data_IF_285764509441
#
_entry.id   IF_285764509441
#
_cell.length_a   1.000
_cell.length_b   1.000
_cell.length_c   1.000
_cell.angle_alpha   90.00
_cell.angle_beta   90.00
_cell.angle_gamma   90.00
#
_symmetry.space_group_name_H-M   'P 1'
#
loop_
_entity.id
_entity.type
_entity.pdbx_description
1 polymer ?
#
# COMPACT_ATOMS: atom_id res chain seq x y z
N UNK A 1 1.43 -1.60 44.27
CA UNK A 1 1.52 -0.92 42.90
C UNK A 1 1.25 0.50 42.53
N UNK A 2 2.86 0.90 42.24
CA UNK A 2 2.85 2.00 42.04
C UNK A 2 3.29 3.37 40.97
N UNK A 3 1.94 2.26 39.99
CA UNK A 3 1.98 3.17 38.73
C UNK A 3 0.87 2.88 38.07
N UNK A 4 0.09 3.65 37.30
CA UNK A 4 -1.03 3.11 36.51
C UNK A 4 -0.58 3.74 35.26
N UNK A 5 -0.93 3.02 34.06
CA UNK A 5 -0.89 3.03 33.18
C UNK A 5 -1.85 2.42 31.98
N UNK A 6 -2.25 3.63 30.83
CA UNK A 6 -3.57 2.98 29.84
C UNK A 6 -3.41 2.35 28.68
N UNK A 7 -3.11 1.03 28.64
CA UNK A 7 -3.28 0.72 27.09
C UNK A 7 -4.28 1.38 26.32
N UNK A 8 -4.18 1.58 24.77
CA UNK A 8 -5.64 1.39 23.99
C UNK A 8 -5.09 1.22 22.61
N UNK A 9 -6.12 1.30 22.09
CA UNK A 9 -5.80 0.76 20.27
C UNK A 9 -5.54 -0.77 20.32
N UNK A 10 -4.69 -1.06 20.00
CA UNK A 10 -4.46 -2.49 19.41
C UNK A 10 -3.86 -3.61 20.28
N UNK A 11 -4.39 -3.67 21.35
CA UNK A 11 -4.04 -4.71 23.08
C UNK A 11 -5.11 -5.31 22.38
N UNK A 12 -4.96 -6.88 22.87
CA UNK A 12 -6.01 -7.90 23.12
C UNK A 12 -6.80 -7.44 24.30
N UNK A 13 -6.66 -6.56 25.29
CA UNK A 13 -6.83 -6.15 26.51
C UNK A 13 -7.07 -4.47 26.66
N UNK A 14 -7.29 -4.36 25.95
CA UNK A 14 -7.29 -2.67 26.27
C UNK A 14 -7.85 -2.14 27.68
N UNK A 15 -7.44 -1.65 28.75
CA UNK A 15 -7.52 -1.00 29.65
C UNK A 15 -6.60 -0.81 30.71
N UNK A 16 -6.98 0.05 31.62
CA UNK A 16 -5.88 0.49 32.56
C UNK A 16 -5.01 -0.61 33.86
N UNK A 17 -3.88 -0.67 33.57
CA UNK A 17 -2.86 -1.55 34.03
C UNK A 17 -2.28 -0.92 35.41
N UNK A 18 -2.14 -1.73 36.14
CA UNK A 18 -0.98 -1.30 37.38
C UNK A 18 0.28 -1.78 37.56
N UNK A 19 1.40 -1.45 37.23
CA UNK A 19 2.42 -1.93 37.14
C UNK A 19 3.33 -1.63 38.29
N UNK A 20 4.11 -2.19 38.65
CA UNK A 20 5.59 -1.99 39.63
C UNK A 20 6.60 -1.10 38.62
N UNK A 21 7.21 -0.85 40.06
CA UNK A 21 8.21 0.79 39.26
C UNK A 21 9.51 -0.14 38.49
N UNK A 22 9.58 -1.16 38.60
CA UNK A 22 10.47 -1.78 37.47
C UNK A 22 10.34 -2.26 36.39
N UNK A 23 8.38 -2.24 36.08
CA UNK A 23 8.00 -2.64 35.09
C UNK A 23 7.72 -1.82 33.89
N UNK A 24 8.14 -2.30 32.40
CA UNK A 24 7.70 -1.22 31.07
C UNK A 24 7.00 -2.16 30.80
N UNK A 25 6.84 -2.02 29.10
CA UNK A 25 6.45 -2.22 27.78
C UNK A 25 6.46 -3.59 27.82
N UNK A 26 7.50 -4.52 28.21
CA UNK A 26 6.74 -6.05 28.27
C UNK A 26 6.24 -6.31 29.70
N UNK A 27 6.16 -5.95 30.46
CA UNK A 27 4.67 -6.35 31.11
C UNK A 27 3.61 -5.94 31.31
N UNK A 28 3.87 -4.73 30.46
CA UNK A 28 2.40 -4.34 30.30
C UNK A 28 1.74 -5.29 28.47
N UNK A 29 2.38 -5.84 27.78
CA UNK A 29 1.92 -6.49 26.41
C UNK A 29 1.91 -8.03 27.30
N UNK A 30 2.34 -8.67 28.50
CA UNK A 30 2.37 -9.74 28.98
C UNK A 30 0.87 -9.43 30.03
N UNK A 31 0.75 -8.36 30.39
CA UNK A 31 -0.73 -8.75 31.18
C UNK A 31 -1.52 -8.55 30.13
N UNK A 32 -1.79 -7.46 29.26
CA UNK A 32 -2.53 -7.19 28.18
C UNK A 32 -3.24 -8.42 26.89
N UNK A 33 -2.29 -9.97 27.44
CA UNK A 33 -2.06 -10.60 26.79
C UNK A 33 -1.85 -10.38 25.47
N UNK A 34 -1.13 -9.14 24.92
CA UNK A 34 0.12 -8.78 23.84
C UNK A 34 -0.89 -8.47 23.21
N UNK A 35 -0.58 -7.64 21.59
CA UNK A 35 -1.18 -7.08 20.53
C UNK A 35 -2.40 -8.67 20.04
N UNK A 36 -2.72 -7.32 19.29
CA UNK A 36 -4.01 -8.31 17.50
C UNK A 36 -2.86 -8.71 16.69
N UNK A 37 -3.71 -9.31 16.06
CA UNK A 37 -3.26 -9.57 14.57
C UNK A 37 -3.26 -8.10 13.83
N UNK A 38 -3.58 -7.19 13.72
CA UNK A 38 -3.70 -6.13 12.94
C UNK A 38 -2.96 -4.82 13.65
N UNK A 39 -2.10 -4.76 14.70
CA UNK A 39 -1.07 -4.11 15.59
C UNK A 39 -0.12 -3.50 14.84
N UNK A 40 0.00 -2.93 14.82
CA UNK A 40 1.64 -1.92 14.01
C UNK A 40 2.48 -1.81 14.94
N UNK A 41 2.73 -2.64 15.68
CA UNK A 41 3.60 -3.36 16.46
C UNK A 41 5.24 -2.64 16.80
N UNK A 42 5.29 -2.08 15.33
CA UNK A 42 6.88 -1.42 15.12
C UNK A 42 6.73 -0.46 15.59
N UNK A 43 5.78 0.11 15.76
CA UNK A 43 5.75 1.98 16.32
C UNK A 43 4.49 1.98 17.23
N UNK A 44 4.59 1.49 18.47
CA UNK A 44 3.83 1.86 19.53
C UNK A 44 4.06 3.33 19.91
N UNK A 45 3.16 4.02 20.17
CA UNK A 45 3.08 5.36 20.84
C UNK A 45 2.73 5.05 22.17
N UNK A 46 3.93 5.67 23.26
CA UNK A 46 3.95 6.08 24.65
C UNK A 46 3.65 7.92 24.91
N UNK A 47 2.67 8.21 24.97
CA UNK A 47 1.95 9.57 25.44
C UNK A 47 1.75 9.95 27.09
N UNK A 48 3.35 10.42 27.23
CA UNK A 48 3.28 10.92 29.02
C UNK A 48 3.94 12.66 28.96
N UNK A 49 3.03 12.70 30.60
CA UNK A 49 2.66 14.08 30.81
C UNK A 49 4.27 14.85 31.61
N UNK A 50 4.92 15.44 30.73
CA UNK A 50 6.20 16.20 31.53
C UNK A 50 5.99 17.21 31.83
N UNK A 51 6.26 17.84 32.83
CA UNK A 51 6.67 19.60 32.67
C UNK A 51 4.92 19.78 32.14
N UNK A 52 3.53 19.47 32.38
CA UNK A 52 2.82 20.47 32.18
C UNK A 52 2.59 20.09 30.55
N UNK A 53 3.60 19.10 29.80
CA UNK A 53 3.68 19.15 28.82
C UNK A 53 3.35 17.69 28.37
N UNK A 54 2.39 17.67 27.14
CA UNK A 54 2.47 15.77 26.40
C UNK A 54 3.56 15.60 25.63
N UNK A 55 4.11 14.81 25.83
CA UNK A 55 5.75 13.82 25.59
C UNK A 55 5.17 12.90 24.44
N UNK A 56 5.47 13.13 23.11
CA UNK A 56 5.53 11.34 22.56
C UNK A 56 6.79 10.49 22.34
N UNK A 57 6.64 9.35 22.82
CA UNK A 57 7.64 8.52 22.80
C UNK A 57 7.33 6.97 21.43
N UNK A 58 8.36 6.79 20.47
CA UNK A 58 7.59 6.09 19.55
C UNK A 58 8.84 4.91 19.84
N UNK A 59 8.00 3.46 19.79
CA UNK A 59 8.72 2.43 20.92
C UNK A 59 8.23 1.00 19.72
N UNK A 60 9.28 0.46 19.47
CA UNK A 60 9.44 -0.69 18.32
C UNK A 60 9.16 -2.00 19.47
N UNK A 61 8.01 -2.66 19.73
CA UNK A 61 7.35 -3.36 20.49
C UNK A 61 7.85 -4.74 20.13
N UNK A 62 7.88 -5.10 18.53
CA UNK A 62 8.67 -5.80 18.07
C UNK A 62 10.24 -5.98 18.42
N UNK A 63 10.92 -5.30 18.97
CA UNK A 63 12.36 -5.36 19.02
C UNK A 63 12.43 -5.46 20.92
N UNK A 64 11.55 -5.34 21.46
CA UNK A 64 11.49 -5.20 22.80
C UNK A 64 11.06 -6.89 22.89
N UNK A 65 9.97 -7.38 22.49
CA UNK A 65 9.93 -8.45 22.65
C UNK A 65 10.85 -9.78 22.18
N UNK A 66 11.76 -9.45 21.43
CA UNK A 66 12.78 -10.10 21.17
C UNK A 66 14.07 -10.13 21.30
N UNK A 67 14.23 -8.75 22.26
CA UNK A 67 15.36 -8.34 22.85
C UNK A 67 15.11 -8.44 24.56
N UNK A 68 15.86 -9.71 25.38
CA UNK A 68 15.75 -9.64 26.84
C UNK A 68 15.84 -8.69 27.58
N UNK A 69 16.99 -7.67 26.99
CA UNK A 69 17.54 -6.88 27.27
C UNK A 69 16.82 -5.28 27.55
N UNK A 70 16.20 -5.14 26.25
CA UNK A 70 15.49 -3.91 26.09
C UNK A 70 14.24 -3.91 26.51
N UNK A 71 13.93 -3.28 27.30
CA UNK A 71 12.65 -2.82 27.80
C UNK A 71 12.56 -1.16 27.95
N UNK A 72 11.46 -0.53 28.09
CA UNK A 72 11.11 1.01 28.00
C UNK A 72 10.14 0.75 29.11
N UNK A 73 10.79 1.29 30.16
CA UNK A 73 10.02 1.48 31.29
C UNK A 73 8.92 2.90 31.29
N UNK A 74 7.85 2.16 31.97
CA UNK A 74 6.85 3.00 31.92
C UNK A 74 6.90 4.36 33.44
N UNK A 75 5.74 4.77 33.31
CA UNK A 75 5.74 5.97 33.92
C UNK A 75 3.94 6.07 34.49
N UNK A 76 4.19 6.57 35.99
CA UNK A 76 2.64 6.32 36.32
C UNK A 76 2.03 7.72 35.27
N UNK A 77 0.56 7.35 34.79
CA UNK A 77 0.03 8.24 34.01
C UNK A 77 0.67 8.14 32.24
N UNK A 78 0.93 7.11 31.94
CA UNK A 78 1.31 6.45 30.69
C UNK A 78 0.01 6.42 30.13
N UNK A 79 0.04 7.13 28.78
CA UNK A 79 -1.02 6.12 27.46
C UNK A 79 -0.24 5.53 26.41
N UNK A 80 -0.01 4.27 26.55
CA UNK A 80 0.31 3.41 25.49
C UNK A 80 -0.53 3.24 24.72
N UNK A 81 -0.49 3.52 23.40
CA UNK A 81 -1.33 3.55 22.09
C UNK A 81 -1.11 2.31 21.19
N UNK A 82 -1.42 1.62 20.27
CA UNK A 82 -0.92 0.54 18.96
C UNK A 82 -1.78 1.37 18.24
N UNK A 83 -1.75 1.50 16.91
CA UNK A 83 -2.49 1.81 15.60
C UNK A 83 -2.48 0.46 15.08
N UNK A 84 -3.46 0.36 14.24
CA UNK A 84 -3.94 -0.71 13.12
C UNK A 84 -2.82 -0.64 12.21
N UNK A 85 -2.73 -1.76 11.17
CA UNK A 85 -2.00 -1.30 10.28
C UNK A 85 -2.91 -0.90 9.63
N UNK A 86 -2.67 0.21 8.67
CA UNK A 86 -3.53 0.50 7.59
C UNK A 86 -4.01 -0.79 6.77
N UNK A 87 -5.44 -0.50 6.69
CA UNK A 87 -5.92 -1.82 5.48
C UNK A 87 -5.39 -1.33 4.39
N UNK A 88 -5.02 -2.04 3.64
CA UNK A 88 -4.03 -2.07 2.30
C UNK A 88 -3.14 -3.04 2.03
N UNK A 89 -3.21 -3.44 0.29
CA UNK A 89 -2.31 -4.72 -0.01
C UNK A 89 -1.10 -3.55 -0.32
N UNK A 90 0.31 -3.86 0.22
CA UNK A 90 1.32 -2.93 0.08
C UNK A 90 2.29 -3.70 -0.93
N UNK A 91 1.83 -5.11 -1.47
CA UNK A 91 2.30 -5.21 -2.73
C UNK A 91 1.45 -5.60 -3.78
N UNK A 92 0.91 -4.64 -4.51
CA UNK A 92 -0.46 -4.88 -5.31
C UNK A 92 -0.02 -3.88 -6.81
N UNK A 93 -0.48 -4.48 -8.06
CA UNK A 93 -0.89 -3.64 -9.21
C UNK A 93 -2.12 -4.03 -9.55
N UNK A 94 -3.18 -2.88 -10.15
CA UNK A 94 -4.37 -3.12 -10.76
C UNK A 94 -4.27 -3.66 -12.46
N UNK A 95 -4.85 -4.10 -12.82
CA UNK A 95 -5.07 -4.45 -14.25
C UNK A 95 -6.62 -4.05 -14.92
N UNK A 96 -6.84 -3.41 -15.42
CA UNK A 96 -8.02 -2.78 -16.00
C UNK A 96 -8.06 -2.94 -17.85
N UNK A 97 -9.55 -2.64 -18.18
CA UNK A 97 -10.02 -3.20 -19.45
C UNK A 97 -10.55 -4.39 -20.06
N UNK A 98 -9.44 -4.57 -21.05
CA UNK A 98 -9.57 -5.92 -21.95
C UNK A 98 -9.17 -7.01 -21.88
N UNK A 99 -8.87 -7.58 -20.67
CA UNK A 99 -8.17 -8.50 -20.14
C UNK A 99 -9.43 -9.95 -19.53
N UNK A 100 -8.71 -11.04 -19.09
CA UNK A 100 -10.01 -12.10 -18.89
C UNK A 100 -10.56 -11.78 -17.87
N UNK A 101 -9.38 -11.22 -17.00
CA UNK A 101 -10.33 -11.18 -15.44
C UNK A 101 -9.54 -9.56 -14.48
N UNK A 102 -9.96 -8.65 -15.07
CA UNK A 102 -9.44 -7.33 -14.53
C UNK A 102 -9.70 -7.35 -13.02
N UNK A 103 -8.54 -6.53 -12.42
CA UNK A 103 -8.97 -6.57 -11.25
C UNK A 103 -7.43 -6.01 -10.35
N UNK A 104 -7.07 -6.56 -9.02
CA UNK A 104 -5.94 -6.30 -7.84
C UNK A 104 -5.22 -7.45 -7.84
N UNK A 105 -3.86 -7.56 -8.16
CA UNK A 105 -3.35 -8.29 -8.18
C UNK A 105 -2.03 -8.38 -7.62
N UNK A 106 -1.43 -9.49 -7.00
CA UNK A 106 -0.07 -9.58 -5.64
C UNK A 106 0.73 -9.23 -6.63
N UNK A 107 1.93 -8.39 -6.59
CA UNK A 107 2.93 -7.85 -7.17
C UNK A 107 4.03 -8.81 -6.54
N UNK A 108 4.71 -9.90 -6.89
CA UNK A 108 6.19 -10.81 -6.36
C UNK A 108 7.28 -10.09 -6.80
N UNK A 109 8.04 -10.66 -6.26
CA UNK A 109 9.56 -9.88 -6.66
C UNK A 109 9.79 -10.74 -8.01
N UNK A 110 10.28 -9.68 -8.81
CA UNK A 110 10.71 -10.07 -10.15
C UNK A 110 9.46 -10.44 -11.20
N UNK A 111 8.47 -10.43 -11.08
CA UNK A 111 6.98 -9.96 -11.74
C UNK A 111 7.31 -8.79 -12.45
N UNK A 112 6.69 -8.71 -13.95
CA UNK A 112 6.66 -8.47 -15.02
C UNK A 112 5.26 -8.23 -15.48
N UNK A 113 5.20 -7.04 -16.22
CA UNK A 113 3.89 -7.37 -17.18
C UNK A 113 3.07 -8.21 -17.64
N UNK A 114 3.85 -9.26 -18.59
CA UNK A 114 3.61 -10.42 -18.59
C UNK A 114 3.36 -11.80 -17.25
N UNK A 115 3.13 -11.43 -16.95
CA UNK A 115 3.21 -12.18 -15.70
C UNK A 115 1.67 -12.02 -14.72
N UNK A 116 1.75 -10.44 -14.62
CA UNK A 116 0.10 -10.29 -14.21
C UNK A 116 -0.75 -10.41 -15.40
N UNK A 117 -0.20 -10.03 -16.64
CA UNK A 117 -1.41 -10.92 -17.21
C UNK A 117 -1.68 -12.08 -17.95
N UNK A 118 -0.58 -12.70 -17.56
CA UNK A 118 -0.82 -14.28 -17.71
C UNK A 118 -2.03 -15.02 -16.25
N UNK A 119 -1.58 -14.17 -15.20
CA UNK A 119 -2.51 -14.08 -14.18
C UNK A 119 -4.10 -13.86 -14.09
N UNK A 120 -4.45 -12.55 -14.98
CA UNK A 120 -5.16 -12.58 -15.33
C UNK A 120 -5.99 -12.85 -16.43
N UNK A 121 -5.60 -14.17 -16.47
CA UNK A 121 -6.20 -14.75 -17.39
C UNK A 121 -5.89 -14.54 -18.80
N UNK A 122 -5.46 -13.72 -19.60
CA UNK A 122 -4.40 -13.12 -20.26
C UNK A 122 -5.41 -12.27 -21.18
N UNK A 123 -5.19 -11.62 -22.22
CA UNK A 123 -5.66 -10.95 -23.30
C UNK A 123 -6.95 -11.71 -23.64
N UNK A 124 -7.68 -10.37 -23.98
CA UNK A 124 -9.17 -11.22 -24.98
C UNK A 124 -9.23 -11.37 -26.22
N UNK A 125 -9.78 -11.93 -27.42
CA UNK A 125 -9.74 -11.60 -28.54
C UNK A 125 -9.93 -10.05 -28.71
N UNK A 126 -10.75 -9.01 -28.36
CA UNK A 126 -11.07 -7.98 -28.45
C UNK A 126 -9.81 -6.80 -28.02
N UNK A 127 -8.71 -7.45 -27.32
CA UNK A 127 -7.90 -6.50 -26.82
C UNK A 127 -7.19 -5.98 -28.08
N UNK A 128 -7.02 -4.81 -27.86
CA UNK A 128 -5.90 -3.87 -28.98
C UNK A 128 -4.79 -3.99 -28.32
N UNK A 129 -3.97 -4.56 -29.04
CA UNK A 129 -2.25 -5.15 -28.66
C UNK A 129 -1.46 -4.05 -29.19
N UNK A 130 -1.44 -3.32 -29.57
CA UNK A 130 -0.82 -2.51 -30.29
C UNK A 130 -0.08 -1.40 -29.40
N UNK A 131 -0.88 -1.38 -28.50
CA UNK A 131 -1.34 0.00 -26.99
C UNK A 131 -1.66 -0.28 -25.84
N UNK A 132 -1.36 -0.90 -24.82
CA UNK A 132 -1.33 -0.49 -23.37
C UNK A 132 -0.67 0.70 -22.78
N UNK A 133 -1.07 0.71 -21.56
CA UNK A 133 -0.52 1.61 -20.92
C UNK A 133 -0.15 0.82 -18.91
N UNK A 134 0.98 1.62 -18.69
CA UNK A 134 1.49 1.42 -17.44
C UNK A 134 1.32 2.77 -16.64
N UNK A 135 0.61 2.97 -15.85
CA UNK A 135 0.68 4.23 -15.05
C UNK A 135 1.00 4.02 -13.63
N UNK A 136 2.24 4.86 -13.51
CA UNK A 136 2.97 4.55 -11.94
C UNK A 136 2.74 5.99 -11.31
N UNK A 137 2.28 5.49 -10.29
CA UNK A 137 2.80 6.33 -9.53
C UNK A 137 3.93 7.30 -9.09
N UNK A 138 4.55 8.05 -9.41
CA UNK A 138 5.78 9.09 -8.81
C UNK A 138 5.70 9.14 -7.45
N UNK A 139 6.26 8.57 -6.24
CA UNK A 139 6.00 8.17 -4.88
C UNK A 139 6.11 9.53 -4.55
N UNK A 140 6.37 10.89 -5.06
CA UNK A 140 6.44 12.19 -4.65
C UNK A 140 5.14 12.60 -4.17
N UNK A 141 4.75 12.98 -3.33
CA UNK A 141 3.64 13.59 -3.26
C UNK A 141 3.13 15.24 -3.77
N UNK A 142 4.22 15.39 -4.31
CA UNK A 142 4.33 17.13 -4.82
C UNK A 142 3.98 16.99 -6.28
N UNK A 143 3.78 15.91 -7.11
CA UNK A 143 3.65 15.66 -8.39
C UNK A 143 2.59 15.39 -8.84
N UNK A 144 1.32 15.94 -9.19
CA UNK A 144 0.16 15.29 -10.17
C UNK A 144 0.49 14.82 -11.32
N UNK A 145 1.70 14.38 -11.86
CA UNK A 145 2.02 13.98 -12.95
C UNK A 145 1.91 12.13 -12.60
N UNK A 146 1.11 10.80 -12.83
CA UNK A 146 1.50 9.65 -13.17
C UNK A 146 2.16 9.97 -14.29
N UNK A 147 3.54 8.88 -14.08
CA UNK A 147 4.54 8.80 -15.16
C UNK A 147 3.75 7.64 -16.01
N UNK A 148 3.20 7.98 -17.52
CA UNK A 148 2.56 7.00 -18.27
C UNK A 148 3.87 6.38 -19.19
N UNK A 149 3.93 4.85 -19.22
CA UNK A 149 4.34 4.18 -19.72
C UNK A 149 3.55 3.23 -20.75
N UNK A 150 3.62 3.83 -22.55
CA UNK A 150 3.07 2.97 -23.42
C UNK A 150 3.95 1.83 -23.41
N UNK A 151 3.09 0.83 -24.28
CA UNK A 151 3.83 -0.83 -24.20
C UNK A 151 2.80 -1.20 -24.97
N UNK A 152 3.69 -1.81 -26.20
CA UNK A 152 3.37 -2.43 -27.05
C UNK A 152 3.26 -4.28 -26.79
N UNK A 153 1.79 -4.66 -27.01
CA UNK A 153 1.65 -5.82 -26.28
C UNK A 153 1.61 -7.14 -27.62
N UNK A 154 2.42 -6.57 -28.97
CA UNK A 154 1.83 -7.81 -30.03
C UNK A 154 2.79 -8.70 -30.00
N UNK A 155 3.68 -9.12 -29.46
CA UNK A 155 4.80 -9.74 -28.84
C UNK A 155 3.86 -10.83 -27.71
N UNK A 156 3.31 -9.91 -27.16
CA UNK A 156 2.94 -10.68 -26.05
C UNK A 156 2.37 -12.28 -25.96
N UNK A 157 2.02 -12.50 -27.24
CA UNK A 157 1.52 -13.76 -27.80
C UNK A 157 2.91 -15.14 -27.83
N UNK A 158 3.87 -14.50 -27.88
CA UNK A 158 5.36 -14.88 -28.11
C UNK A 158 5.51 -15.61 -27.00
N UNK A 159 5.08 -15.41 -25.69
CA UNK A 159 6.09 -15.15 -24.28
C UNK A 159 7.07 -15.06 -24.15
N UNK A 160 7.90 -13.92 -24.77
CA UNK A 160 9.14 -13.70 -24.68
C UNK A 160 9.49 -13.08 -23.34
N UNK A 161 9.49 -13.62 -22.35
CA UNK A 161 10.46 -12.76 -21.18
C UNK A 161 11.25 -12.02 -21.59
N UNK A 162 12.09 -11.44 -22.80
CA UNK A 162 13.17 -10.47 -22.96
C UNK A 162 12.32 -9.37 -23.87
N UNK A 163 11.40 -9.79 -23.97
CA UNK A 163 10.47 -8.53 -25.07
C UNK A 163 10.51 -7.37 -24.06
N UNK A 164 11.32 -6.22 -25.16
CA UNK A 164 11.37 -5.15 -24.19
C UNK A 164 9.85 -4.48 -23.82
N UNK A 165 8.66 -4.79 -24.26
CA UNK A 165 7.32 -4.68 -24.11
C UNK A 165 7.41 -5.48 -22.35
N UNK A 166 7.60 -6.42 -22.20
CA UNK A 166 7.80 -6.67 -21.02
C UNK A 166 8.52 -6.61 -19.46
N UNK A 167 7.44 -5.16 -19.30
CA UNK A 167 8.32 -3.96 -18.70
C UNK A 167 8.29 -4.77 -16.85
N UNK A 168 9.03 -4.13 -16.20
CA UNK A 168 9.36 -4.30 -14.88
C UNK A 168 8.01 -3.39 -13.96
N UNK A 169 7.52 -4.17 -13.46
CA UNK A 169 6.99 -3.56 -12.88
C UNK A 169 6.61 -3.12 -11.20
N UNK A 170 6.21 -1.81 -10.88
CA UNK A 170 6.48 -1.35 -9.33
C UNK A 170 5.21 -1.71 -9.06
N UNK A 171 5.16 -1.53 -7.43
CA UNK A 171 3.68 -1.25 -6.33
C UNK A 171 3.05 -0.20 -6.58
N UNK A 172 1.82 -0.06 -6.62
CA UNK A 172 0.79 0.54 -6.71
C UNK A 172 0.54 1.10 -8.47
N UNK A 173 1.37 0.48 -9.72
CA UNK A 173 1.07 0.14 -10.59
C UNK A 173 -0.34 -0.41 -11.45
N UNK A 174 -0.86 0.35 -12.24
CA UNK A 174 -1.82 0.56 -13.17
C UNK A 174 -1.86 0.05 -14.58
N UNK A 175 -1.85 -1.09 -14.64
CA UNK A 175 -2.47 -1.88 -16.32
C UNK A 175 -3.30 -1.39 -16.92
N UNK A 176 -3.54 -0.99 -17.97
CA UNK A 176 -4.52 -0.44 -18.65
C UNK A 176 -4.36 -0.82 -20.28
N UNK A 177 -5.13 -1.86 -20.52
CA UNK A 177 -5.68 -2.63 -21.62
C UNK A 177 -6.90 -2.07 -22.40
N UNK A 178 -6.87 -1.92 -23.54
CA UNK A 178 -7.93 -1.23 -24.52
C UNK A 178 -8.83 -2.40 -25.67
N UNK A 179 -9.78 -1.99 -25.80
CA UNK A 179 -10.41 -2.87 -27.14
C UNK A 179 -10.17 -2.24 -28.17
N UNK A 180 -10.40 -3.48 -29.40
CA UNK A 180 -10.01 -2.75 -30.58
C UNK A 180 -10.76 -1.86 -30.94
N UNK A 181 -12.47 -1.74 -30.09
CA UNK A 181 -13.50 -0.74 -31.01
C UNK A 181 -12.80 0.84 -30.63
N UNK A 182 -12.32 0.82 -29.15
CA UNK A 182 -11.53 2.08 -28.82
C UNK A 182 -10.82 2.94 -29.87
N UNK A 183 -10.25 2.42 -30.62
CA UNK A 183 -9.00 2.56 -31.55
C UNK A 183 -9.48 2.79 -33.23
N UNK A 184 -10.62 1.60 -33.25
CA UNK A 184 -11.19 1.48 -34.55
C UNK A 184 -12.11 2.27 -35.12
N UNK A 185 -12.88 3.07 -34.29
CA UNK A 185 -13.32 4.51 -34.67
C UNK A 185 -13.01 6.00 -35.06
N UNK A 186 -12.29 6.27 -35.52
CA UNK A 186 -11.52 7.78 -35.56
C UNK A 186 -13.39 8.64 -34.78
N UNK A 187 -12.36 9.06 -33.88
CA UNK A 187 -13.57 9.98 -33.00
C UNK A 187 -13.64 11.73 -33.70
N UNK A 188 -14.22 12.01 -34.37
CA UNK A 188 -14.37 13.70 -35.21
C UNK A 188 -15.06 13.98 -34.50
N UNK A 189 -15.23 15.37 -33.85
CA UNK A 189 -15.69 16.76 -33.25
C UNK A 189 -15.39 17.42 -34.55
N UNK A 190 -16.62 17.57 -34.59
CA UNK A 190 -17.23 19.16 -35.75
C UNK A 190 -17.59 19.76 -34.89
N UNK A 191 -16.83 21.10 -35.13
CA UNK A 191 -16.49 22.52 -34.12
C UNK A 191 -17.32 23.38 -35.18
N UNK A 192 -19.15 23.92 -34.57
CA UNK A 192 -19.51 24.54 -35.48
C UNK A 192 -19.64 26.03 -34.75
N UNK A 193 -19.82 27.49 -35.57
CA UNK A 193 -19.86 28.67 -34.62
C UNK A 193 -19.49 29.53 -35.07
N UNK A 194 -18.45 30.63 -34.51
CA UNK A 194 -17.75 32.04 -34.55
C UNK A 194 -16.61 31.12 -33.55
N UNK A 195 -15.77 30.44 -34.67
CA UNK A 195 -14.07 29.86 -34.74
C UNK A 195 -13.44 30.38 -35.56
N UNK A 196 -11.99 30.86 -34.83
CA UNK A 196 -10.91 31.27 -35.55
C UNK A 196 -10.29 30.20 -36.86
N UNK A 197 -10.91 29.30 -36.79
CA UNK A 197 -10.20 27.95 -37.49
C UNK A 197 -11.20 26.75 -37.63
N UNK A 198 -12.06 26.71 -38.85
CA UNK A 198 -12.81 25.69 -38.85
C UNK A 198 -12.18 24.02 -38.84
N UNK A 199 -12.75 23.30 -38.37
CA UNK A 199 -11.67 21.71 -38.75
C UNK A 199 -12.32 20.87 -38.10
N UNK A 200 -12.52 19.70 -39.38
CA UNK A 200 -12.47 18.23 -38.89
C UNK A 200 -11.41 17.32 -37.93
#
# INVERSE_FOLDING_TARGET
FEKKVLATGQFKRPMYYQLRKDEGVKALLKFSGGLTSEALASNMKILRSENETQVQRDVNANAITLLPDQDFLLMDGDIVKVDIVKAGLSNKVEIRGEVTFPGIYELRKNDRLFDIINRAGGVTRNTFLPRAYVFRNAGDSTSLQSDRLEVDLSEYSSNDSRSPSNVELNVDDVIQLFSQSEFSDPQYVEIYGEIRVEGK
#
